data_IF_708839802151
#
_entry.id   IF_708839802151
#
_cell.length_a   1.000
_cell.length_b   1.000
_cell.length_c   1.000
_cell.angle_alpha   90.00
_cell.angle_beta   90.00
_cell.angle_gamma   90.00
#
_symmetry.space_group_name_H-M   'P 1'
#
loop_
_entity.id
_entity.type
_entity.pdbx_description
1 polymer ?
#
# COMPACT_ATOMS: atom_id res chain seq x y z
N UNK A 1 -77.53 92.48 -13.61
CA UNK A 1 -77.33 93.54 -13.04
C UNK A 1 -75.29 94.20 -13.52
N UNK A 2 -75.10 94.90 -14.18
CA UNK A 2 -74.08 95.86 -14.29
C UNK A 2 -73.58 95.24 -14.95
N UNK A 3 -73.30 95.54 -16.48
CA UNK A 3 -72.29 96.14 -17.29
C UNK A 3 -70.89 96.69 -16.57
N UNK A 4 -69.79 96.42 -17.40
CA UNK A 4 -69.05 97.45 -17.24
C UNK A 4 -67.73 97.13 -18.19
N UNK A 5 -67.78 98.05 -19.13
CA UNK A 5 -66.60 97.97 -20.65
C UNK A 5 -65.56 98.71 -19.85
N UNK A 6 -64.27 98.15 -20.96
CA UNK A 6 -62.85 99.33 -21.64
C UNK A 6 -61.97 99.14 -20.36
N UNK A 7 -60.82 98.43 -21.19
CA UNK A 7 -59.99 98.97 -22.65
C UNK A 7 -59.05 98.81 -22.77
N UNK A 8 -58.40 99.04 -24.24
CA UNK A 8 -57.14 98.72 -24.72
C UNK A 8 -56.20 98.41 -24.23
N UNK A 9 -54.77 97.67 -25.18
CA UNK A 9 -53.91 98.43 -25.95
C UNK A 9 -53.13 97.17 -26.77
N UNK A 10 -52.66 97.33 -27.34
CA UNK A 10 -52.04 96.75 -28.60
C UNK A 10 -50.61 96.72 -28.52
N UNK A 11 -49.63 95.41 -28.62
CA UNK A 11 -48.52 95.52 -29.19
C UNK A 11 -47.93 94.04 -29.79
N UNK A 12 -47.73 94.51 -30.97
CA UNK A 12 -47.18 93.54 -31.78
C UNK A 12 -45.69 93.84 -31.74
N UNK A 13 -45.22 92.63 -30.80
CA UNK A 13 -43.31 92.85 -30.44
C UNK A 13 -43.05 91.36 -32.06
N UNK A 14 -41.99 92.11 -32.86
CA UNK A 14 -40.99 91.27 -33.74
C UNK A 14 -40.62 90.28 -32.54
N UNK A 15 -40.13 89.10 -32.92
CA UNK A 15 -39.51 88.34 -32.10
C UNK A 15 -38.05 87.99 -32.54
N UNK A 16 -37.34 88.62 -32.11
CA UNK A 16 -35.33 88.51 -32.88
C UNK A 16 -35.30 86.91 -32.54
N UNK A 17 -33.92 86.98 -33.35
CA UNK A 17 -33.51 85.70 -34.07
C UNK A 17 -32.72 84.86 -33.14
N UNK A 18 -32.56 85.66 -31.87
CA UNK A 18 -31.82 85.27 -30.95
C UNK A 18 -32.67 84.26 -29.45
N UNK A 19 -33.74 84.16 -29.59
CA UNK A 19 -34.54 83.30 -28.86
C UNK A 19 -34.81 81.86 -29.47
N UNK A 20 -34.77 81.65 -30.54
CA UNK A 20 -34.96 80.33 -31.50
C UNK A 20 -33.61 79.67 -31.40
N UNK A 21 -32.78 80.16 -31.00
CA UNK A 21 -31.48 79.58 -30.74
C UNK A 21 -30.64 78.85 -29.21
N UNK A 22 -31.50 79.40 -28.54
CA UNK A 22 -32.05 78.93 -27.13
C UNK A 22 -32.97 77.37 -27.12
N UNK A 23 -34.00 77.63 -27.86
CA UNK A 23 -35.05 76.61 -27.86
C UNK A 23 -34.28 75.43 -28.75
N UNK A 24 -33.72 76.04 -30.10
CA UNK A 24 -33.01 74.60 -30.41
C UNK A 24 -32.00 73.67 -29.69
N UNK A 25 -31.36 74.66 -29.27
CA UNK A 25 -30.08 73.51 -27.98
C UNK A 25 -30.71 72.47 -26.78
N UNK A 26 -32.42 73.27 -26.50
CA UNK A 26 -32.96 72.64 -25.24
C UNK A 26 -33.90 71.65 -25.88
N UNK A 27 -34.14 71.56 -27.06
CA UNK A 27 -34.60 70.24 -27.93
C UNK A 27 -34.07 69.07 -27.77
N UNK A 28 -32.39 69.63 -28.33
CA UNK A 28 -31.67 68.48 -28.95
C UNK A 28 -30.77 67.77 -27.59
N UNK A 29 -30.78 68.74 -26.67
CA UNK A 29 -30.51 68.29 -25.10
C UNK A 29 -31.40 67.13 -24.43
N UNK A 30 -32.74 67.58 -24.68
CA UNK A 30 -33.98 66.93 -24.02
C UNK A 30 -34.03 65.64 -24.97
N UNK A 31 -33.94 65.20 -26.77
CA UNK A 31 -33.71 64.40 -27.42
C UNK A 31 -32.57 63.46 -27.64
N UNK A 32 -31.55 63.99 -26.82
CA UNK A 32 -30.22 62.95 -26.28
C UNK A 32 -30.43 62.55 -24.85
N UNK A 33 -31.23 63.33 -23.61
CA UNK A 33 -31.56 62.72 -22.89
C UNK A 33 -32.53 61.68 -22.82
N UNK A 34 -33.09 62.09 -23.70
CA UNK A 34 -34.59 61.26 -24.23
C UNK A 34 -34.06 59.84 -25.03
N UNK A 35 -32.71 59.88 -25.98
CA UNK A 35 -32.38 58.45 -26.41
C UNK A 35 -31.26 57.96 -25.26
N UNK A 36 -30.45 58.76 -24.39
CA UNK A 36 -29.76 58.22 -23.41
C UNK A 36 -30.63 57.64 -22.17
N UNK A 37 -31.84 57.68 -21.98
CA UNK A 37 -32.55 56.99 -21.11
C UNK A 37 -33.58 55.78 -21.95
N UNK A 38 -33.86 56.47 -23.20
CA UNK A 38 -34.18 55.30 -24.18
C UNK A 38 -32.83 53.67 -24.68
N UNK A 39 -31.23 54.18 -24.64
CA UNK A 39 -30.47 53.28 -24.68
C UNK A 39 -29.28 53.13 -23.91
N UNK A 40 -29.60 53.62 -22.31
CA UNK A 40 -28.97 53.87 -21.26
C UNK A 40 -29.41 52.52 -20.17
N UNK A 41 -30.37 52.27 -20.74
CA UNK A 41 -30.89 50.55 -19.83
C UNK A 41 -31.38 49.90 -20.74
N UNK A 42 -30.26 49.32 -21.48
CA UNK A 42 -29.86 48.01 -21.48
C UNK A 42 -28.53 47.57 -20.39
N UNK A 43 -29.01 47.61 -19.19
CA UNK A 43 -28.40 47.42 -18.32
C UNK A 43 -27.88 45.99 -18.84
N UNK A 44 -26.88 45.49 -18.98
CA UNK A 44 -26.86 44.04 -18.84
C UNK A 44 -26.97 43.61 -17.58
N UNK A 45 -28.00 43.09 -17.29
CA UNK A 45 -27.58 42.00 -15.89
C UNK A 45 -26.53 40.93 -16.04
N UNK A 46 -26.01 41.24 -15.90
CA UNK A 46 -24.75 39.84 -15.71
C UNK A 46 -25.36 39.82 -14.30
N UNK A 47 -26.36 38.91 -13.90
CA UNK A 47 -26.67 37.86 -13.02
C UNK A 47 -25.78 36.95 -13.19
N UNK A 48 -24.98 37.17 -11.87
CA UNK A 48 -23.91 36.43 -11.88
C UNK A 48 -24.32 34.65 -11.84
N UNK A 49 -24.08 34.00 -12.94
CA UNK A 49 -24.87 32.34 -13.02
C UNK A 49 -23.95 31.53 -11.70
N UNK A 50 -25.47 31.84 -11.41
CA UNK A 50 -25.61 30.73 -9.58
C UNK A 50 -25.94 29.17 -9.95
N UNK A 51 -25.50 28.34 -9.67
CA UNK A 51 -25.96 26.89 -9.60
C UNK A 51 -26.37 26.09 -8.36
N UNK A 52 -27.65 25.50 -8.29
CA UNK A 52 -27.80 24.89 -6.89
C UNK A 52 -26.61 24.24 -6.38
N UNK A 53 -26.65 23.40 -4.94
CA UNK A 53 -26.07 22.36 -4.73
C UNK A 53 -27.02 21.74 -5.11
N UNK A 54 -26.35 19.72 -5.05
CA UNK A 54 -26.84 18.54 -5.00
C UNK A 54 -27.65 18.04 -3.63
N UNK A 55 -28.96 17.69 -4.62
CA UNK A 55 -30.23 17.45 -3.37
C UNK A 55 -29.88 15.88 -2.91
N UNK A 56 -30.34 16.00 -1.44
CA UNK A 56 -30.35 14.45 -0.95
C UNK A 56 -29.11 13.92 -0.57
N UNK A 57 -28.02 14.78 -0.28
CA UNK A 57 -26.47 14.07 -0.64
C UNK A 57 -26.99 13.30 0.81
N UNK A 58 -25.99 12.16 0.73
CA UNK A 58 -26.28 11.34 1.92
C UNK A 58 -25.36 9.97 1.51
N UNK A 59 -24.83 9.61 2.73
CA UNK A 59 -23.74 8.40 2.96
C UNK A 59 -24.86 7.21 3.37
N UNK A 60 -24.91 5.90 2.43
CA UNK A 60 -25.40 4.80 3.00
C UNK A 60 -24.44 3.65 2.88
N UNK A 61 -24.99 3.13 3.99
CA UNK A 61 -24.06 1.84 4.13
C UNK A 61 -24.97 0.37 3.89
N UNK A 62 -24.66 -0.17 2.71
CA UNK A 62 -25.23 -1.54 2.44
C UNK A 62 -25.49 -2.73 3.14
N UNK A 63 -24.20 -3.12 4.46
CA UNK A 63 -23.82 -3.56 4.87
C UNK A 63 -22.73 -4.64 4.74
N UNK A 64 -21.89 -4.07 3.78
CA UNK A 64 -20.89 -4.16 3.25
C UNK A 64 -19.45 -3.98 3.36
N UNK A 65 -19.50 -4.33 5.32
CA UNK A 65 -18.41 -3.65 6.35
C UNK A 65 -17.33 -2.46 6.10
N UNK A 66 -17.94 -1.69 5.40
CA UNK A 66 -16.99 -0.82 4.82
C UNK A 66 -17.11 0.32 3.44
N UNK A 67 -17.75 -0.60 2.85
CA UNK A 67 -17.97 -0.43 1.60
C UNK A 67 -18.99 0.44 1.27
N UNK A 68 -19.38 2.33 1.31
CA UNK A 68 -20.51 2.85 1.48
C UNK A 68 -20.51 3.52 -0.18
N UNK A 69 -21.87 3.80 0.10
CA UNK A 69 -22.26 4.72 -0.96
C UNK A 69 -22.64 6.26 -0.86
N UNK A 70 -21.84 7.00 -1.51
CA UNK A 70 -22.51 8.50 -1.55
C UNK A 70 -23.23 8.71 -2.66
N UNK A 71 -24.85 9.47 -1.98
CA UNK A 71 -25.19 9.23 -3.30
C UNK A 71 -26.37 10.68 -3.11
N UNK A 72 -26.60 11.12 -4.28
CA UNK A 72 -27.31 12.22 -4.22
C UNK A 72 -27.89 12.59 -5.73
N UNK A 73 -28.98 13.32 -5.89
CA UNK A 73 -29.91 13.81 -6.58
C UNK A 73 -29.45 15.12 -7.62
N UNK A 74 -30.26 15.37 -8.70
CA UNK A 74 -29.36 16.91 -9.60
C UNK A 74 -29.67 18.19 -8.93
N UNK A 75 -28.82 19.24 -8.32
CA UNK A 75 -29.68 20.25 -7.99
C UNK A 75 -30.97 20.58 -8.73
N UNK A 76 -31.64 21.68 -7.46
CA UNK A 76 -33.24 21.93 -8.41
C UNK A 76 -32.82 23.08 -9.48
N UNK A 77 -34.01 23.09 -10.52
CA UNK A 77 -33.48 24.17 -11.31
C UNK A 77 -32.59 24.36 -12.55
N UNK A 78 -32.48 22.91 -13.25
CA UNK A 78 -31.34 22.81 -14.33
C UNK A 78 -31.98 23.32 -15.43
N UNK A 79 -33.05 23.72 -15.96
CA UNK A 79 -33.57 24.15 -17.16
C UNK A 79 -33.14 24.93 -17.80
N UNK A 80 -32.37 26.26 -17.26
CA UNK A 80 -31.32 26.91 -17.52
C UNK A 80 -30.19 26.27 -18.47
N UNK A 81 -29.87 24.95 -18.93
CA UNK A 81 -28.86 23.99 -18.82
C UNK A 81 -28.78 22.92 -19.17
N UNK A 82 -30.04 23.16 -19.97
CA UNK A 82 -30.81 21.36 -20.47
C UNK A 82 -29.68 20.70 -21.10
N UNK A 83 -28.57 21.66 -21.94
CA UNK A 83 -27.77 21.26 -23.18
C UNK A 83 -26.12 21.10 -22.22
N UNK A 84 -26.20 21.05 -20.77
CA UNK A 84 -24.80 20.98 -19.81
C UNK A 84 -24.92 19.73 -19.44
N UNK A 85 -23.31 19.47 -19.46
CA UNK A 85 -23.33 18.18 -18.64
C UNK A 85 -22.50 18.86 -17.57
N UNK A 86 -23.56 18.39 -16.73
CA UNK A 86 -23.27 19.03 -14.95
C UNK A 86 -22.54 18.00 -14.82
N UNK A 87 -21.39 18.14 -13.40
CA UNK A 87 -20.62 17.95 -12.98
C UNK A 87 -20.58 17.79 -11.48
N UNK A 88 -19.79 16.79 -10.82
CA UNK A 88 -20.04 17.29 -9.08
C UNK A 88 -18.26 16.62 -8.70
N UNK A 89 -17.64 17.69 -7.86
CA UNK A 89 -16.64 17.77 -7.10
C UNK A 89 -17.10 17.30 -5.64
N UNK A 90 -16.87 15.55 -5.58
CA UNK A 90 -16.88 15.02 -4.29
C UNK A 90 -15.54 15.00 -3.48
N UNK A 91 -15.68 15.44 -2.53
CA UNK A 91 -14.41 15.16 -1.37
C UNK A 91 -15.16 14.60 -0.05
N UNK A 92 -14.38 13.66 -0.09
CA UNK A 92 -14.71 12.49 1.24
C UNK A 92 -13.13 12.22 1.66
N UNK A 93 -13.29 11.30 2.97
CA UNK A 93 -12.55 10.97 4.16
C UNK A 93 -13.00 10.11 5.30
N UNK A 94 -12.32 9.21 6.15
CA UNK A 94 -12.51 8.95 7.58
C UNK A 94 -11.79 10.31 8.36
N UNK A 95 -13.01 11.24 9.21
CA UNK A 95 -12.90 11.88 10.06
C UNK A 95 -11.39 12.35 10.64
N UNK A 96 -10.27 11.66 11.17
CA UNK A 96 -8.98 11.80 11.71
C UNK A 96 -7.79 11.55 10.29
N UNK A 97 -8.49 11.35 9.40
CA UNK A 97 -7.27 11.68 7.90
C UNK A 97 -7.63 12.81 7.73
N UNK A 98 -5.79 13.37 7.45
CA UNK A 98 -5.59 14.99 7.36
C UNK A 98 -6.24 15.45 5.50
N UNK A 99 -6.06 14.23 4.93
CA UNK A 99 -5.79 14.93 3.67
C UNK A 99 -7.83 14.51 3.20
N UNK A 100 -8.15 15.08 2.63
CA UNK A 100 -9.19 14.80 1.77
C UNK A 100 -9.07 13.85 0.08
N UNK A 101 -9.85 12.79 -0.44
CA UNK A 101 -9.95 12.49 -1.33
C UNK A 101 -10.89 13.36 -2.15
N UNK A 102 -10.47 13.36 -3.47
CA UNK A 102 -11.47 14.17 -4.23
C UNK A 102 -11.64 13.55 -5.39
N UNK A 103 -12.74 13.65 -6.45
CA UNK A 103 -13.03 13.03 -7.37
C UNK A 103 -14.03 14.23 -8.40
N UNK A 104 -13.98 14.10 -9.22
CA UNK A 104 -14.77 14.86 -10.38
C UNK A 104 -15.63 13.74 -10.85
N UNK A 105 -17.34 13.61 -11.09
CA UNK A 105 -17.97 12.78 -11.49
C UNK A 105 -19.11 13.45 -11.98
N UNK A 106 -19.51 12.86 -13.42
CA UNK A 106 -21.28 13.00 -13.96
C UNK A 106 -22.49 12.09 -13.39
N UNK A 107 -21.94 11.20 -12.44
CA UNK A 107 -22.46 10.25 -11.95
C UNK A 107 -23.35 10.62 -11.21
N UNK A 108 -24.05 10.01 -10.16
CA UNK A 108 -25.01 10.59 -9.12
C UNK A 108 -24.90 9.76 -8.07
N UNK A 109 -23.49 8.25 -8.56
CA UNK A 109 -23.47 7.80 -6.92
C UNK A 109 -22.14 7.78 -7.14
N UNK A 110 -21.29 7.45 -5.81
CA UNK A 110 -20.06 7.23 -6.03
C UNK A 110 -19.96 6.00 -4.79
N UNK A 111 -18.84 5.09 -5.18
CA UNK A 111 -18.67 4.10 -3.86
C UNK A 111 -17.42 3.99 -3.66
N UNK A 112 -16.45 3.70 -2.47
CA UNK A 112 -15.82 3.40 -1.98
C UNK A 112 -15.38 2.91 -0.32
N UNK A 113 -14.20 2.32 0.03
CA UNK A 113 -13.98 1.92 0.75
C UNK A 113 -13.85 2.50 2.04
N UNK A 114 -14.55 2.39 3.45
CA UNK A 114 -14.22 3.94 4.75
C UNK A 114 -13.84 2.62 5.73
N UNK A 115 -13.00 2.90 6.63
CA UNK A 115 -12.47 3.06 8.18
C UNK A 115 -13.89 2.97 8.97
N UNK A 116 -14.82 1.58 9.60
CA UNK A 116 -16.01 2.00 10.25
C UNK A 116 -15.56 2.31 11.73
N UNK A 117 -14.30 1.99 12.02
CA UNK A 117 -14.00 1.89 13.16
C UNK A 117 -14.18 3.49 13.91
N UNK A 118 -14.21 4.59 12.48
CA UNK A 118 -14.01 5.91 12.60
C UNK A 118 -15.24 6.74 11.92
N UNK A 119 -15.74 7.64 12.10
CA UNK A 119 -16.57 8.52 11.40
C UNK A 119 -16.22 8.90 9.89
N UNK A 120 -17.22 8.34 9.17
CA UNK A 120 -17.20 9.08 7.00
C UNK A 120 -17.23 10.68 7.46
N UNK A 121 -16.94 11.20 7.27
CA UNK A 121 -17.37 12.32 6.21
C UNK A 121 -17.29 13.09 4.63
N UNK A 122 -18.37 13.85 4.20
CA UNK A 122 -17.83 14.00 2.91
C UNK A 122 -18.84 15.23 2.54
N UNK A 123 -18.52 15.86 1.41
CA UNK A 123 -19.11 17.34 0.61
C UNK A 123 -18.83 17.21 -0.67
N UNK A 124 -19.52 17.81 -1.15
CA UNK A 124 -19.90 17.59 -2.47
C UNK A 124 -20.72 18.93 -3.10
N UNK A 125 -20.44 19.49 -4.12
CA UNK A 125 -20.50 21.22 -5.06
C UNK A 125 -21.22 20.67 -6.43
N UNK A 126 -21.53 21.12 -6.90
CA UNK A 126 -22.30 21.15 -8.35
C UNK A 126 -21.07 21.98 -9.11
N UNK A 127 -20.34 21.35 -9.75
CA UNK A 127 -19.81 22.25 -10.76
C UNK A 127 -20.29 22.11 -12.53
N UNK A 128 -20.02 23.48 -13.01
CA UNK A 128 -20.35 24.03 -14.47
C UNK A 128 -19.33 24.17 -14.68
N UNK A 129 -18.92 23.32 -16.11
CA UNK A 129 -17.61 23.57 -16.71
C UNK A 129 -17.94 24.91 -18.21
N UNK A 130 -16.89 25.73 -17.97
CA UNK A 130 -16.80 26.46 -18.94
C UNK A 130 -17.95 26.74 -20.35
N UNK A 131 -17.79 25.58 -20.83
CA UNK A 131 -18.68 25.33 -21.84
C UNK A 131 -20.13 25.81 -21.97
N UNK A 132 -20.73 25.44 -20.23
CA UNK A 132 -21.91 25.98 -19.94
C UNK A 132 -22.01 27.19 -19.55
N UNK A 133 -21.37 27.77 -19.15
CA UNK A 133 -21.56 29.60 -18.64
C UNK A 133 -21.31 30.09 -20.13
N UNK A 134 -20.69 31.47 -19.61
CA UNK A 134 -20.26 31.99 -20.66
C UNK A 134 -18.83 32.21 -20.30
N UNK A 135 -18.17 31.52 -20.01
CA UNK A 135 -16.67 31.49 -20.31
C UNK A 135 -16.32 30.82 -18.45
N UNK A 136 -16.62 31.31 -17.77
CA UNK A 136 -16.23 31.10 -16.27
C UNK A 136 -16.55 30.18 -15.86
N UNK A 137 -15.71 28.95 -15.14
CA UNK A 137 -16.23 28.06 -14.09
C UNK A 137 -17.21 28.35 -13.12
N UNK A 138 -18.47 27.45 -12.87
CA UNK A 138 -19.37 28.16 -11.78
C UNK A 138 -19.57 26.95 -10.87
N UNK A 139 -19.29 27.34 -9.67
CA UNK A 139 -19.34 26.45 -8.72
C UNK A 139 -20.70 26.66 -7.39
N UNK A 140 -21.59 25.71 -7.02
CA UNK A 140 -22.31 26.08 -6.30
C UNK A 140 -22.12 26.04 -4.69
N UNK A 141 -22.51 26.03 -3.37
CA UNK A 141 -22.06 25.54 -1.99
C UNK A 141 -21.87 24.42 -1.79
N UNK A 142 -21.64 24.22 -0.98
CA UNK A 142 -21.27 22.16 -0.91
C UNK A 142 -22.65 22.28 0.15
N UNK A 143 -22.57 20.49 0.08
CA UNK A 143 -23.69 19.88 0.54
C UNK A 143 -22.64 18.68 1.62
N UNK A 144 -22.91 18.67 2.88
CA UNK A 144 -22.22 18.28 3.35
C UNK A 144 -23.06 16.60 3.78
N UNK A 145 -22.47 15.54 4.75
CA UNK A 145 -23.20 14.23 4.97
C UNK A 145 -22.15 13.72 5.85
N UNK A 146 -22.42 13.21 6.82
CA UNK A 146 -21.87 12.14 7.94
C UNK A 146 -22.17 11.10 8.30
N UNK A 147 -21.33 9.77 8.12
CA UNK A 147 -21.44 8.62 8.85
C UNK A 147 -21.02 7.98 9.43
N UNK A 148 -21.88 7.11 11.17
CA UNK A 148 -21.23 6.60 11.89
C UNK A 148 -21.71 5.49 12.28
N UNK A 149 -20.88 4.22 12.60
CA UNK A 149 -22.08 3.21 13.34
C UNK A 149 -21.99 3.32 14.49
N UNK A 150 -23.34 3.37 14.84
CA UNK A 150 -23.70 3.32 16.64
C UNK A 150 -22.75 3.00 17.60
N UNK A 151 -22.24 3.00 18.48
CA UNK A 151 -21.62 3.17 19.65
C UNK A 151 -22.18 2.40 20.32
N UNK A 152 -21.52 0.85 20.01
CA UNK A 152 -22.28 -0.18 20.72
C UNK A 152 -20.84 -1.19 21.59
N UNK A 153 -21.45 -0.80 22.57
CA UNK A 153 -20.37 -1.71 23.84
C UNK A 153 -19.34 -0.33 24.17
N UNK A 154 -18.82 -0.69 25.13
CA UNK A 154 -17.78 -0.12 25.94
C UNK A 154 -16.08 -0.04 25.07
N UNK A 155 -15.13 1.11 24.83
CA UNK A 155 -13.87 0.55 23.83
C UNK A 155 -12.91 0.00 24.02
N UNK A 156 -13.08 -0.15 25.40
CA UNK A 156 -11.92 -1.39 25.97
C UNK A 156 -12.30 -3.07 25.26
N UNK A 157 -13.83 -3.10 25.07
CA UNK A 157 -14.47 -4.71 24.79
C UNK A 157 -13.41 -4.51 23.81
N UNK A 158 -13.31 -4.05 22.39
CA UNK A 158 -13.06 -4.20 20.94
C UNK A 158 -11.71 -5.21 21.01
N UNK A 159 -11.93 -6.21 20.50
CA UNK A 159 -10.56 -6.87 19.88
C UNK A 159 -9.20 -6.26 19.82
N UNK A 160 -7.90 -6.84 20.26
CA UNK A 160 -6.79 -6.40 20.10
C UNK A 160 -5.92 -6.83 19.24
N UNK A 161 -4.58 -6.34 18.66
CA UNK A 161 -4.01 -6.90 17.85
C UNK A 161 -4.74 -8.21 16.60
N UNK A 162 -5.06 -7.59 15.71
CA UNK A 162 -5.88 -8.25 14.60
C UNK A 162 -4.36 -8.69 13.62
N UNK A 163 -3.87 -9.85 13.07
CA UNK A 163 -3.26 -10.08 13.10
C UNK A 163 -3.86 -10.78 11.75
N UNK A 164 -3.56 -10.65 10.43
CA UNK A 164 -3.89 -11.63 9.26
C UNK A 164 -2.48 -11.81 8.41
N UNK A 165 -2.80 -12.57 7.76
CA UNK A 165 -1.70 -13.39 7.09
C UNK A 165 -1.60 -14.21 5.69
N UNK A 166 -1.49 -13.70 4.77
CA UNK A 166 -2.42 -14.57 3.59
C UNK A 166 -0.88 -15.60 3.42
N UNK A 167 -0.60 -16.98 4.06
CA UNK A 167 0.21 -17.94 3.52
C UNK A 167 0.40 -18.14 2.44
N UNK A 168 1.35 -18.05 1.53
CA UNK A 168 2.36 -18.43 0.28
C UNK A 168 0.77 -17.95 -0.92
N UNK A 169 0.27 -17.04 -0.75
CA UNK A 169 -0.78 -15.94 -1.55
C UNK A 169 -1.84 -17.59 -1.83
N UNK A 170 -2.41 -18.72 -1.18
CA UNK A 170 -2.93 -19.91 -1.05
C UNK A 170 -3.64 -19.86 0.05
N UNK A 171 -3.56 -19.80 1.16
CA UNK A 171 -4.82 -19.99 2.19
C UNK A 171 -4.70 -18.25 3.58
N UNK A 172 -5.70 -17.42 3.58
CA UNK A 172 -5.79 -16.37 4.80
C UNK A 172 -6.35 -17.28 6.14
N UNK A 173 -4.91 -16.79 6.85
CA UNK A 173 -5.37 -16.76 8.22
C UNK A 173 -5.24 -15.47 9.37
N UNK A 174 -6.58 -15.46 10.01
CA UNK A 174 -6.19 -14.11 10.94
C UNK A 174 -6.80 -14.80 12.21
N UNK A 175 -5.66 -13.81 13.07
CA UNK A 175 -5.71 -13.72 15.05
C UNK A 175 -5.94 -13.08 15.11
N UNK A 176 -6.50 -13.13 16.54
CA UNK A 176 -7.12 -11.77 17.46
C UNK A 176 -6.51 -12.26 18.95
N UNK A 177 -6.81 -11.30 20.02
CA UNK A 177 -6.97 -10.93 21.33
C UNK A 177 -8.24 -10.74 21.84
N UNK A 178 -8.82 -11.09 22.36
CA UNK A 178 -9.80 -10.47 23.55
C UNK A 178 -9.55 -9.31 24.03
N UNK A 179 -9.84 -7.88 24.09
CA UNK A 179 -10.31 -7.30 24.09
C UNK A 179 -10.10 -7.04 26.24
N UNK A 180 -9.14 -5.58 26.54
CA UNK A 180 -8.87 -6.44 27.76
C UNK A 180 -10.38 -5.93 28.87
N UNK A 181 -10.77 -4.96 28.23
CA UNK A 181 -12.47 -4.64 28.72
C UNK A 181 -13.70 -6.01 28.54
N UNK A 182 -12.81 -6.87 27.73
CA UNK A 182 -14.01 -8.03 27.66
C UNK A 182 -14.23 -8.81 28.39
N UNK A 183 -15.40 -9.03 28.85
CA UNK A 183 -15.84 -10.49 30.37
C UNK A 183 -15.19 -11.55 29.42
N UNK A 184 -15.48 -12.41 30.67
CA UNK A 184 -14.54 -13.64 30.24
C UNK A 184 -15.59 -14.75 29.75
N UNK A 185 -17.12 -14.42 29.60
CA UNK A 185 -18.09 -15.19 28.58
C UNK A 185 -18.23 -14.55 27.10
N UNK A 186 -17.59 -13.74 26.88
CA UNK A 186 -17.66 -12.79 25.25
C UNK A 186 -16.87 -14.13 24.70
N UNK A 187 -17.95 -14.28 23.30
CA UNK A 187 -16.97 -15.10 22.35
C UNK A 187 -17.45 -13.85 21.21
N UNK A 188 -16.71 -14.03 20.27
CA UNK A 188 -16.03 -13.34 18.57
C UNK A 188 -16.75 -14.15 17.78
N UNK A 189 -17.45 -13.30 16.67
CA UNK A 189 -17.74 -14.06 15.39
C UNK A 189 -17.12 -13.19 14.33
N UNK A 190 -16.31 -13.43 13.44
CA UNK A 190 -15.42 -12.52 11.98
C UNK A 190 -16.32 -12.92 10.77
N UNK A 191 -16.65 -11.86 10.33
CA UNK A 191 -17.82 -11.43 9.09
C UNK A 191 -16.61 -10.80 8.33
N UNK A 192 -16.21 -11.04 6.80
CA UNK A 192 -15.91 -10.43 5.74
C UNK A 192 -16.61 -10.64 4.56
N UNK A 193 -16.28 -9.69 3.87
CA UNK A 193 -16.98 -9.36 2.21
C UNK A 193 -15.56 -8.23 1.62
N UNK A 194 -15.51 -9.05 0.42
CA UNK A 194 -15.42 -7.92 -0.81
C UNK A 194 -16.09 -8.06 -2.72
N UNK A 195 -15.58 -7.56 -3.04
CA UNK A 195 -16.47 -7.22 -4.18
C UNK A 195 -16.36 -8.44 -5.16
N UNK A 196 -17.58 -9.00 -5.35
CA UNK A 196 -17.64 -10.09 -5.55
C UNK A 196 -18.07 -11.38 -5.15
N UNK A 197 -18.36 -10.76 -3.71
CA UNK A 197 -19.66 -11.44 -3.10
C UNK A 197 -21.23 -11.17 -3.12
N UNK A 198 -21.63 -12.06 -3.48
CA UNK A 198 -23.50 -11.19 -3.15
C UNK A 198 -23.81 -10.73 -1.49
N UNK A 199 -23.47 -11.17 -0.92
CA UNK A 199 -23.52 -10.85 0.66
C UNK A 199 -22.05 -11.03 1.79
N UNK A 200 -22.20 -10.67 2.85
CA UNK A 200 -21.61 -10.46 3.79
C UNK A 200 -21.04 -12.08 4.20
N UNK A 201 -20.05 -12.83 4.52
CA UNK A 201 -20.25 -14.28 5.21
C UNK A 201 -19.85 -13.63 6.48
N UNK A 202 -19.88 -14.79 6.77
CA UNK A 202 -19.51 -15.80 8.50
C UNK A 202 -17.94 -16.54 8.32
N UNK A 203 -16.86 -16.22 9.21
CA UNK A 203 -16.31 -17.53 9.23
C UNK A 203 -16.86 -18.84 9.56
N UNK A 204 -16.46 -20.01 9.05
CA UNK A 204 -16.76 -20.93 9.49
C UNK A 204 -15.67 -21.62 9.78
N UNK A 205 -13.91 -21.94 9.95
CA UNK A 205 -13.46 -22.02 10.57
C UNK A 205 -12.72 -21.53 11.54
N UNK A 206 -13.25 -21.95 13.12
CA UNK A 206 -12.82 -21.00 13.56
C UNK A 206 -11.52 -21.34 14.17
N UNK A 207 -10.63 -20.82 14.57
CA UNK A 207 -9.66 -21.00 15.67
C UNK A 207 -9.84 -20.71 17.35
N UNK A 208 -9.80 -21.56 17.70
CA UNK A 208 -10.20 -21.53 19.58
C UNK A 208 -8.96 -21.70 20.16
N UNK A 209 -9.20 -20.70 21.44
CA UNK A 209 -8.37 -20.73 22.81
C UNK A 209 -9.12 -20.91 24.03
N UNK A 210 -9.05 -21.20 24.86
CA UNK A 210 -9.85 -21.84 26.18
C UNK A 210 -11.41 -21.37 25.95
N UNK A 211 -12.07 -22.03 24.56
CA UNK A 211 -13.28 -22.34 24.11
C UNK A 211 -13.88 -21.12 23.69
N UNK A 212 -13.08 -19.87 23.81
CA UNK A 212 -13.25 -18.42 22.70
C UNK A 212 -12.75 -18.55 21.30
N UNK A 213 -13.33 -18.14 20.30
CA UNK A 213 -12.78 -17.88 19.35
C UNK A 213 -11.94 -16.53 19.32
N UNK A 214 -10.57 -17.14 18.99
CA UNK A 214 -9.47 -15.92 18.83
C UNK A 214 -8.60 -16.35 17.17
N UNK A 215 -9.52 -16.60 16.43
CA UNK A 215 -8.71 -16.65 14.92
C UNK A 215 -9.76 -17.50 13.64
N UNK A 216 -9.85 -16.86 12.61
CA UNK A 216 -10.62 -17.46 11.65
C UNK A 216 -9.56 -18.26 10.43
N UNK A 217 -9.74 -18.99 9.71
CA UNK A 217 -9.46 -20.11 8.61
C UNK A 217 -10.42 -19.53 7.74
N UNK A 218 -9.58 -19.18 6.24
CA UNK A 218 -10.62 -18.75 5.63
C UNK A 218 -10.84 -19.81 4.12
N UNK A 219 -11.42 -20.44 3.99
CA UNK A 219 -12.13 -21.12 2.47
C UNK A 219 -10.88 -20.38 1.33
N UNK A 220 -11.28 -21.21 0.36
CA UNK A 220 -10.45 -20.74 -0.91
C UNK A 220 -11.16 -19.83 -1.30
N UNK A 221 -10.75 -18.00 -1.59
CA UNK A 221 -10.88 -17.04 -1.51
C UNK A 221 -11.12 -16.94 -3.13
N UNK A 222 -11.83 -17.19 -3.91
CA UNK A 222 -11.97 -17.05 -5.40
C UNK A 222 -11.51 -14.84 -6.03
N UNK A 223 -10.53 -15.26 -6.59
CA UNK A 223 -10.23 -13.90 -7.09
C UNK A 223 -10.37 -12.62 -6.08
N UNK A 224 -10.01 -12.65 -4.69
CA UNK A 224 -10.03 -11.94 -3.88
C UNK A 224 -9.19 -10.93 -3.73
N UNK A 225 -7.99 -11.07 -4.80
CA UNK A 225 -6.71 -10.59 -4.71
C UNK A 225 -7.05 -9.04 -5.32
N UNK A 226 -6.00 -7.76 -5.30
CA UNK A 226 -5.57 -6.96 -5.89
C UNK A 226 -7.02 -5.55 -5.74
N UNK A 227 -8.32 -6.09 -4.47
CA UNK A 227 -9.24 -5.23 -3.86
C UNK A 227 -9.28 -5.33 -2.41
N UNK A 228 -10.01 -4.41 -1.97
CA UNK A 228 -10.37 -4.24 -0.88
C UNK A 228 -11.08 -5.42 -0.26
N UNK A 229 -10.32 -6.11 0.94
CA UNK A 229 -10.90 -6.89 1.50
C UNK A 229 -11.20 -6.37 3.02
N UNK A 230 -12.62 -6.83 3.33
CA UNK A 230 -13.14 -6.15 4.68
C UNK A 230 -13.55 -6.73 5.26
N UNK A 231 -13.37 -6.64 6.89
CA UNK A 231 -13.42 -7.48 7.74
C UNK A 231 -14.01 -6.74 8.90
N UNK A 232 -14.79 -7.38 9.71
CA UNK A 232 -15.52 -6.86 11.03
C UNK A 232 -15.56 -8.22 11.88
N UNK A 233 -14.88 -8.06 13.08
CA UNK A 233 -14.74 -8.99 13.98
C UNK A 233 -16.19 -8.11 15.13
N UNK A 234 -17.32 -8.88 15.65
CA UNK A 234 -18.31 -8.52 16.45
C UNK A 234 -17.92 -9.73 17.59
N UNK A 235 -18.78 -9.39 18.77
CA UNK A 235 -18.89 -10.20 20.36
C UNK A 235 -20.09 -10.04 20.23
N UNK A 236 -20.27 -11.38 21.20
CA UNK A 236 -21.37 -11.08 21.84
C UNK A 236 -20.96 -11.81 23.28
N UNK A 237 -21.30 -11.34 24.58
CA UNK A 237 -21.59 -11.62 25.51
C UNK A 237 -22.81 -11.50 26.50
N UNK A 238 -23.39 -12.08 27.82
CA UNK A 238 -24.36 -11.57 28.59
C UNK A 238 -24.27 -10.88 29.27
N UNK A 239 -23.32 -10.51 29.33
CA UNK A 239 -22.78 -9.45 30.58
C UNK A 239 -23.21 -7.67 30.05
N UNK A 240 -22.44 -7.78 28.60
CA UNK A 240 -22.12 -6.37 28.01
C UNK A 240 -22.08 -6.48 26.91
N UNK A 241 -22.42 -5.41 25.89
CA UNK A 241 -22.33 -5.28 24.53
C UNK A 241 -20.82 -5.15 24.02
N UNK A 242 -20.37 -6.05 23.15
CA UNK A 242 -18.59 -5.62 22.83
C UNK A 242 -18.83 -4.98 21.53
N UNK A 243 -17.90 -4.09 21.77
CA UNK A 243 -18.10 -3.20 20.86
C UNK A 243 -17.04 -4.05 19.36
N UNK A 244 -17.90 -4.08 17.97
CA UNK A 244 -17.29 -4.67 17.17
C UNK A 244 -15.46 -3.74 16.48
N UNK A 245 -14.76 -4.41 15.97
CA UNK A 245 -13.63 -3.98 15.19
C UNK A 245 -14.08 -4.10 13.58
N UNK A 246 -13.27 -3.26 13.08
CA UNK A 246 -13.48 -3.37 11.50
C UNK A 246 -12.22 -2.80 10.79
N UNK A 247 -11.98 -4.09 9.51
CA UNK A 247 -10.50 -3.79 8.98
C UNK A 247 -10.60 -3.78 7.55
N UNK A 248 -9.78 -3.48 6.85
CA UNK A 248 -9.34 -2.89 5.82
C UNK A 248 -8.46 -3.71 4.99
N UNK A 249 -8.01 -4.26 4.35
CA UNK A 249 -6.68 -4.86 3.74
C UNK A 249 -6.43 -4.99 2.13
N UNK A 250 -5.91 -5.26 1.72
CA UNK A 250 -5.69 -5.78 0.22
C UNK A 250 -4.24 -7.29 0.25
N UNK A 251 -5.23 -8.28 -0.09
CA UNK A 251 -4.65 -9.44 0.54
C UNK A 251 -3.18 -9.68 -0.34
N UNK A 252 -2.79 -9.38 -1.44
CA UNK A 252 -1.81 -9.14 -2.25
C UNK A 252 -0.40 -8.97 -1.10
N UNK A 253 -0.95 -8.04 -0.44
CA UNK A 253 -0.02 -6.87 0.59
C UNK A 253 0.63 -7.60 1.82
N UNK A 254 -0.34 -8.52 2.11
CA UNK A 254 -0.04 -9.35 3.34
C UNK A 254 0.75 -11.08 2.95
N UNK A 255 1.37 -10.77 2.16
CA UNK A 255 1.27 -12.32 1.86
C UNK A 255 2.70 -12.71 2.28
N UNK A 256 2.70 -13.86 3.22
CA UNK A 256 3.90 -14.34 3.90
C UNK A 256 4.66 -15.93 2.57
N UNK A 257 5.18 -15.48 1.72
CA UNK A 257 5.93 -16.76 1.33
C UNK A 257 6.31 -17.86 1.72
N UNK A 258 6.62 -19.00 0.94
CA UNK A 258 7.35 -20.03 1.94
C UNK A 258 8.67 -19.54 1.37
N UNK A 259 10.13 -19.93 1.94
CA UNK A 259 11.66 -20.19 2.01
C UNK A 259 11.21 -20.79 0.57
N UNK A 260 12.60 -20.57 0.05
CA UNK A 260 12.81 -20.92 -1.36
C UNK A 260 13.58 -22.70 -1.14
N UNK A 261 13.39 -23.35 -1.92
CA UNK A 261 13.55 -24.72 -1.79
C UNK A 261 15.07 -24.81 -2.78
N UNK A 262 15.88 -26.07 -2.36
CA UNK A 262 16.89 -26.72 -3.12
C UNK A 262 18.23 -25.47 -3.38
N UNK A 263 18.52 -25.37 -2.13
CA UNK A 263 19.92 -24.41 -2.25
C UNK A 263 20.77 -25.16 -2.90
N UNK A 264 21.78 -24.88 -4.59
CA UNK A 264 22.67 -25.44 -4.42
C UNK A 264 24.06 -24.59 -4.92
N UNK A 265 25.19 -25.09 -4.77
CA UNK A 265 26.06 -24.07 -4.17
C UNK A 265 27.84 -24.52 -5.59
N UNK A 266 27.77 -24.19 -6.02
CA UNK A 266 28.94 -24.19 -7.37
C UNK A 266 30.17 -23.67 -7.09
N UNK A 267 31.41 -23.86 -6.47
CA UNK A 267 32.75 -23.25 -6.53
C UNK A 267 33.42 -22.92 -8.09
N UNK A 268 33.32 -21.78 -8.73
CA UNK A 268 34.71 -21.73 -9.87
C UNK A 268 35.35 -20.14 -9.59
N UNK A 269 36.65 -21.22 -9.63
CA UNK A 269 37.64 -19.40 -9.69
C UNK A 269 37.88 -18.56 -8.41
N UNK A 270 37.42 -19.16 -7.16
CA UNK A 270 36.80 -17.94 -5.67
C UNK A 270 35.61 -17.71 -5.87
N UNK A 271 34.84 -17.74 -6.91
CA UNK A 271 33.21 -17.52 -7.07
C UNK A 271 32.54 -18.76 -6.52
N UNK A 272 31.83 -18.76 -5.78
CA UNK A 272 30.61 -18.88 -5.52
C UNK A 272 29.69 -18.64 -6.20
N UNK A 273 29.02 -19.75 -7.54
CA UNK A 273 27.71 -19.73 -7.20
C UNK A 273 26.56 -20.05 -6.74
N UNK A 274 25.82 -19.76 -6.21
CA UNK A 274 24.61 -20.25 -5.39
C UNK A 274 23.03 -20.06 -6.03
N UNK A 275 22.77 -21.04 -6.04
CA UNK A 275 21.54 -20.65 -7.09
C UNK A 275 20.30 -21.61 -5.94
N UNK A 276 19.19 -21.41 -6.37
CA UNK A 276 17.56 -21.55 -5.35
C UNK A 276 16.82 -22.01 -6.40
N UNK A 277 15.63 -23.30 -6.02
CA UNK A 277 14.04 -22.86 -6.74
C UNK A 277 13.57 -22.14 -5.93
N UNK A 278 12.58 -21.83 -7.07
CA UNK A 278 11.24 -20.95 -6.58
C UNK A 278 10.40 -21.39 -5.53
N UNK A 279 9.73 -21.10 -4.15
CA UNK A 279 8.83 -21.81 -3.69
C UNK A 279 7.76 -22.16 -4.32
N UNK A 280 7.37 -23.80 -3.90
CA UNK A 280 6.21 -24.23 -4.46
C UNK A 280 5.38 -23.29 -4.38
N UNK A 281 4.42 -23.21 -5.13
CA UNK A 281 3.12 -22.16 -5.03
C UNK A 281 2.84 -21.70 -5.88
N UNK A 282 1.57 -20.92 -6.05
CA UNK A 282 0.85 -20.48 -7.43
C UNK A 282 1.76 -18.83 -7.39
N UNK A 283 2.79 -18.42 -6.56
CA UNK A 283 3.65 -17.27 -6.34
C UNK A 283 4.36 -17.18 -7.80
N UNK A 284 4.63 -16.58 -9.06
CA UNK A 284 5.82 -16.20 -9.96
C UNK A 284 6.70 -16.23 -9.57
N UNK A 285 7.54 -16.69 -10.59
CA UNK A 285 8.94 -16.09 -10.18
C UNK A 285 9.51 -14.40 -10.18
N UNK A 286 8.64 -13.73 -11.11
CA UNK A 286 8.81 -12.50 -11.46
C UNK A 286 8.44 -11.58 -10.00
N UNK A 287 7.39 -12.52 -9.23
CA UNK A 287 6.61 -11.71 -7.72
C UNK A 287 7.35 -11.45 -6.52
N UNK A 288 8.44 -12.78 -6.64
CA UNK A 288 9.67 -12.58 -5.52
C UNK A 288 10.48 -11.84 -5.62
N UNK A 289 10.93 -11.61 -4.52
CA UNK A 289 12.44 -10.47 -4.38
C UNK A 289 13.09 -11.67 -3.36
N UNK A 290 14.58 -12.12 -3.18
CA UNK A 290 14.80 -12.86 -2.10
C UNK A 290 16.28 -11.82 -1.17
N UNK A 291 16.03 -12.37 0.11
CA UNK A 291 17.02 -11.77 0.54
C UNK A 291 18.54 -12.76 1.10
N UNK A 292 19.48 -12.77 1.02
CA UNK A 292 20.90 -13.77 1.02
C UNK A 292 21.78 -13.33 2.37
N UNK A 293 21.60 -14.06 3.29
CA UNK A 293 22.59 -14.02 4.27
C UNK A 293 23.61 -14.53 4.22
N UNK A 294 24.57 -14.64 4.17
CA UNK A 294 25.95 -15.16 4.12
C UNK A 294 26.87 -15.12 4.77
N UNK A 295 27.48 -16.16 5.61
CA UNK A 295 28.59 -16.26 6.35
C UNK A 295 30.22 -16.39 6.03
N UNK A 296 31.03 -15.97 6.00
CA UNK A 296 32.60 -16.07 5.69
C UNK A 296 33.20 -16.19 6.95
N UNK A 297 33.59 -17.11 7.60
CA UNK A 297 34.80 -17.29 8.58
C UNK A 297 33.87 -16.27 9.76
N UNK A 298 32.97 -16.66 10.44
CA UNK A 298 32.39 -15.77 11.42
C UNK A 298 31.41 -14.44 11.11
N UNK A 299 31.96 -13.99 9.85
CA UNK A 299 31.74 -12.85 9.59
C UNK A 299 30.37 -13.00 8.64
N UNK A 300 29.55 -11.81 8.76
CA UNK A 300 28.09 -12.26 8.10
C UNK A 300 27.86 -10.77 6.90
N UNK A 301 27.50 -11.17 6.03
CA UNK A 301 26.81 -10.50 4.92
C UNK A 301 25.46 -10.61 4.56
N UNK A 302 24.54 -9.30 4.30
CA UNK A 302 23.31 -9.47 3.85
C UNK A 302 23.20 -8.71 2.78
N UNK A 303 22.63 -9.51 1.51
CA UNK A 303 22.57 -8.81 0.29
C UNK A 303 21.30 -9.55 -0.51
N UNK A 304 20.00 -8.37 -1.41
CA UNK A 304 19.35 -8.70 -1.73
C UNK A 304 19.33 -8.88 -3.50
N UNK A 305 18.58 -9.89 -4.21
CA UNK A 305 18.15 -10.20 -5.48
C UNK A 305 16.48 -10.30 -5.95
N UNK A 306 16.49 -9.95 -7.13
CA UNK A 306 15.23 -10.88 -7.98
C UNK A 306 15.76 -11.57 -8.74
N UNK A 307 16.96 -12.21 -8.72
CA UNK A 307 16.97 -13.70 -9.72
C UNK A 307 17.49 -14.62 -8.58
N UNK A 308 17.03 -15.56 -9.06
CA UNK A 308 17.00 -16.90 -8.73
C UNK A 308 18.79 -17.63 -8.30
N UNK A 309 19.81 -16.82 -8.52
CA UNK A 309 21.28 -16.99 -8.36
C UNK A 309 21.84 -16.00 -8.81
N UNK A 310 22.95 -15.78 -7.69
CA UNK A 310 23.76 -14.89 -7.52
C UNK A 310 25.26 -15.79 -7.55
N UNK A 311 26.01 -14.31 -7.45
CA UNK A 311 27.77 -15.09 -8.00
C UNK A 311 28.25 -14.42 -6.60
N UNK A 312 28.58 -14.68 -5.72
CA UNK A 312 29.55 -14.13 -4.67
C UNK A 312 31.00 -14.63 -4.56
N UNK A 313 31.62 -13.56 -4.51
CA UNK A 313 33.39 -13.61 -4.53
C UNK A 313 33.90 -13.71 -3.14
N UNK A 314 34.37 -14.80 -2.74
CA UNK A 314 35.09 -15.17 -1.55
C UNK A 314 35.83 -14.03 -0.96
N UNK A 315 35.88 -13.58 0.01
CA UNK A 315 37.13 -12.34 0.89
C UNK A 315 38.84 -13.12 0.82
N UNK A 316 38.51 -14.06 1.35
CA UNK A 316 39.89 -15.18 1.59
C UNK A 316 39.97 -16.06 0.47
N UNK A 317 41.03 -15.98 0.10
CA UNK A 317 41.52 -17.64 -0.89
C UNK A 317 41.74 -18.65 0.74
N UNK A 318 41.75 -18.72 2.24
CA UNK A 318 42.09 -19.54 2.90
C UNK A 318 40.65 -19.71 3.31
N UNK A 319 39.40 -19.22 3.10
CA UNK A 319 38.75 -19.86 3.84
C UNK A 319 38.15 -21.14 4.07
N UNK A 320 38.07 -20.79 5.13
CA UNK A 320 37.44 -22.86 5.56
C UNK A 320 35.83 -22.95 5.25
N UNK A 321 35.28 -22.16 5.81
CA UNK A 321 33.57 -22.17 5.10
C UNK A 321 33.02 -21.36 4.76
N UNK A 322 32.11 -21.66 3.75
CA UNK A 322 31.17 -20.30 3.45
C UNK A 322 29.44 -20.96 3.54
N UNK A 323 28.42 -20.40 3.90
CA UNK A 323 27.41 -20.46 4.98
C UNK A 323 26.50 -19.72 4.02
N UNK A 324 25.69 -20.11 3.48
CA UNK A 324 24.11 -19.62 3.05
C UNK A 324 22.85 -19.71 3.70
N UNK A 325 22.42 -18.99 3.70
CA UNK A 325 20.76 -18.66 4.41
C UNK A 325 20.01 -18.01 3.15
N UNK A 326 18.68 -18.49 2.65
CA UNK A 326 18.08 -17.85 1.82
C UNK A 326 16.42 -17.39 2.14
N UNK A 327 15.80 -16.38 2.20
CA UNK A 327 14.69 -16.58 2.19
C UNK A 327 13.96 -15.44 1.31
N UNK A 328 12.40 -15.17 0.76
CA UNK A 328 11.81 -14.50 0.16
C UNK A 328 10.80 -13.92 0.41
N UNK A 329 10.33 -12.22 -0.21
CA UNK A 329 8.93 -11.96 -0.28
C UNK A 329 8.64 -11.19 -1.46
N UNK A 330 7.15 -10.60 -1.48
CA UNK A 330 6.52 -10.53 -2.46
C UNK A 330 7.64 -9.26 -2.61
N UNK A 331 7.76 -8.78 -3.94
CA UNK A 331 7.94 -7.84 -4.60
C UNK A 331 7.16 -6.79 -5.12
N UNK A 332 7.92 -5.09 -4.97
CA UNK A 332 7.25 -4.32 -5.06
C UNK A 332 6.02 -3.79 -6.70
N UNK A 333 6.41 -5.02 -7.75
CA UNK A 333 5.60 -5.02 -8.58
C UNK A 333 4.38 -5.87 -8.76
N UNK A 334 3.98 -7.00 -7.40
CA UNK A 334 2.90 -7.63 -7.63
C UNK A 334 2.39 -6.65 -5.99
N UNK A 335 2.86 -6.48 -5.27
CA UNK A 335 2.11 -5.81 -3.73
C UNK A 335 2.96 -4.89 -3.63
N UNK A 336 2.60 -4.04 -2.57
CA UNK A 336 2.91 -2.37 -2.09
C UNK A 336 3.66 -2.90 -0.87
N UNK A 337 3.22 -4.09 -0.19
CA UNK A 337 4.35 -4.30 1.25
C UNK A 337 3.99 -6.35 1.14
N UNK A 338 4.38 -6.94 1.56
CA UNK A 338 4.67 -8.04 1.96
C UNK A 338 5.30 -8.74 3.36
N UNK A 339 5.43 -10.06 3.91
CA UNK A 339 5.75 -10.29 5.00
C UNK A 339 7.11 -11.18 4.50
N UNK A 340 8.32 -11.22 5.31
CA UNK A 340 9.70 -12.01 4.63
C UNK A 340 8.65 -13.37 5.09
N UNK A 341 9.46 -14.50 4.22
CA UNK A 341 9.44 -16.24 4.43
C UNK A 341 10.02 -16.34 5.83
N UNK A 342 9.69 -17.76 6.55
CA UNK A 342 11.37 -17.82 7.62
C UNK A 342 12.53 -17.80 6.26
N UNK A 343 14.13 -18.59 7.03
CA UNK A 343 15.03 -18.96 6.22
C UNK A 343 14.62 -20.10 5.38
N UNK A 344 15.51 -20.08 4.31
CA UNK A 344 15.98 -21.62 4.05
C UNK A 344 16.21 -22.36 5.15
N UNK A 345 16.71 -23.63 5.20
CA UNK A 345 18.29 -24.29 5.61
C UNK A 345 19.52 -23.90 4.94
N UNK A 346 20.40 -24.12 5.85
CA UNK A 346 21.41 -23.39 5.58
C UNK A 346 22.49 -24.46 4.79
N UNK A 347 23.33 -24.10 3.81
CA UNK A 347 23.75 -24.53 3.03
C UNK A 347 25.04 -24.16 2.59
N UNK A 348 25.67 -25.28 3.23
CA UNK A 348 27.27 -24.61 3.15
C UNK A 348 28.40 -25.20 2.27
N UNK A 349 29.42 -24.48 1.63
CA UNK A 349 30.77 -25.24 1.39
C UNK A 349 31.66 -24.57 2.28
N UNK A 350 32.49 -26.18 2.13
CA UNK A 350 33.62 -26.16 2.81
C UNK A 350 34.38 -26.20 1.96
N UNK A 351 36.24 -25.73 2.29
CA UNK A 351 37.24 -25.50 1.76
C UNK A 351 37.50 -27.36 1.54
N UNK A 352 38.62 -27.11 0.84
CA UNK A 352 39.22 -28.91 0.33
C UNK A 352 40.67 -29.00 1.30
N UNK A 353 39.20 -29.48 2.65
CA UNK A 353 40.19 -30.02 4.12
C UNK A 353 41.04 -31.33 3.82
N UNK A 354 41.02 -31.94 2.34
CA UNK A 354 41.72 -32.47 1.86
C UNK A 354 43.06 -32.65 2.00
N UNK A 355 43.24 -31.54 1.67
CA UNK A 355 44.82 -31.09 1.32
C UNK A 355 45.63 -30.87 3.14
N UNK A 356 44.70 -30.62 4.23
CA UNK A 356 45.64 -31.07 5.45
C UNK A 356 45.38 -32.04 6.12
N UNK A 357 44.64 -32.81 5.77
CA UNK A 357 44.74 -34.54 6.03
C UNK A 357 45.64 -35.17 5.29
N UNK A 358 45.58 -34.90 4.29
CA UNK A 358 47.04 -35.51 3.17
C UNK A 358 48.19 -34.92 4.20
N UNK A 359 48.43 -34.14 4.22
CA UNK A 359 49.55 -33.89 4.85
C UNK A 359 49.65 -34.55 6.64
N UNK A 360 48.27 -34.64 6.60
CA UNK A 360 49.03 -35.33 8.49
C UNK A 360 49.05 -36.30 8.29
N UNK A 361 48.74 -37.18 7.24
CA UNK A 361 49.02 -38.32 6.88
C UNK A 361 49.90 -38.51 6.01
N UNK A 362 50.65 -37.99 5.10
CA UNK A 362 51.74 -38.28 4.58
C UNK A 362 53.50 -37.56 5.43
N UNK A 363 53.08 -36.92 6.15
CA UNK A 363 54.15 -36.64 7.02
C UNK A 363 54.82 -37.38 8.12
N UNK A 364 53.73 -38.29 8.94
CA UNK A 364 53.94 -39.85 9.57
C UNK A 364 55.12 -40.95 8.48
N UNK A 365 54.08 -40.83 7.57
CA UNK A 365 54.90 -42.24 6.84
C UNK A 365 56.42 -41.44 6.54
N UNK A 366 56.44 -40.61 6.35
CA UNK A 366 57.88 -39.74 5.85
C UNK A 366 58.88 -40.07 6.42
N UNK A 367 58.31 -39.16 8.13
CA UNK A 367 59.14 -39.17 9.13
C UNK A 367 59.71 -40.42 9.27
N UNK A 368 58.51 -41.60 9.39
CA UNK A 368 58.93 -43.22 9.88
C UNK A 368 59.87 -43.64 8.36
N UNK A 369 59.66 -43.42 7.23
CA UNK A 369 60.28 -44.10 6.43
C UNK A 369 62.06 -43.62 6.07
N UNK A 370 62.19 -42.21 6.62
CA UNK A 370 64.05 -41.17 6.60
C UNK A 370 64.15 -41.91 8.07
N UNK A 371 63.73 -42.79 9.23
CA UNK A 371 63.80 -42.97 10.41
C UNK A 371 64.17 -44.38 10.38
N UNK A 372 63.94 -45.24 9.47
CA UNK A 372 64.25 -46.66 9.01
C UNK A 372 65.27 -46.23 8.15
N UNK A 373 65.62 -45.63 7.46
CA UNK A 373 66.69 -45.53 6.15
C UNK A 373 67.90 -45.14 7.60
N UNK A 374 68.01 -44.20 8.22
CA UNK A 374 69.30 -44.30 9.15
C UNK A 374 69.47 -44.89 9.99
N UNK A 375 68.22 -45.72 10.31
CA UNK A 375 69.08 -47.31 11.56
C UNK A 375 69.57 -47.87 10.53
N UNK A 376 68.84 -48.46 8.72
CA UNK A 376 69.78 -49.41 8.33
C UNK A 376 71.22 -48.55 7.71
N UNK A 377 71.06 -47.34 7.14
CA UNK A 377 72.41 -46.88 7.15
C UNK A 377 73.26 -47.18 8.51
N UNK A 378 73.33 -46.92 9.61
CA UNK A 378 73.77 -47.00 10.14
C UNK A 378 74.32 -48.61 11.24
N UNK A 379 72.83 -49.38 10.56
CA UNK A 379 73.56 -50.90 11.34
C UNK A 379 74.34 -51.13 9.79
N UNK A 380 74.82 -50.73 8.91
CA UNK A 380 75.46 -51.27 7.68
C UNK A 380 76.84 -50.77 7.91
N UNK A 381 76.44 -49.46 7.93
CA UNK A 381 78.68 -48.90 8.79
C UNK A 381 78.64 -49.77 9.91
N UNK A 382 77.64 -50.11 10.51
CA UNK A 382 78.30 -50.59 11.94
C UNK A 382 78.83 -52.09 11.36
N UNK A 383 78.24 -52.40 10.45
CA UNK A 383 78.09 -53.98 9.79
C UNK A 383 80.21 -53.42 8.88
N UNK A 384 80.09 -52.97 8.46
CA UNK A 384 81.38 -52.12 7.27
C UNK A 384 82.92 -52.17 8.92
N UNK A 385 82.75 -51.79 9.58
CA UNK A 385 83.09 -51.26 10.70
C UNK A 385 83.84 -52.43 11.42
N UNK A 386 82.77 -53.29 11.83
CA UNK A 386 83.27 -54.64 12.42
C UNK A 386 83.85 -55.61 11.40
N UNK A 387 83.12 -56.00 10.30
CA UNK A 387 84.31 -56.45 8.93
C UNK A 387 85.62 -56.03 8.80
N UNK A 388 85.72 -54.30 8.59
CA UNK A 388 86.89 -53.61 8.66
C UNK A 388 88.09 -54.53 10.26
N UNK A 389 87.72 -54.37 11.31
CA UNK A 389 88.06 -54.60 12.83
C UNK A 389 88.47 -55.96 12.30
N UNK A 390 87.38 -57.03 11.64
CA UNK A 390 87.81 -58.37 12.15
C UNK A 390 88.47 -59.08 10.94
N UNK A 391 89.05 -58.36 9.53
CA UNK A 391 90.42 -58.49 8.95
C UNK A 391 91.35 -57.82 9.37
N UNK A 392 91.35 -56.97 10.02
CA UNK A 392 92.54 -56.39 10.83
C UNK A 392 92.91 -57.64 12.19
N UNK A 393 92.13 -58.01 12.86
CA UNK A 393 92.44 -58.87 13.83
C UNK A 393 93.03 -59.75 13.20
N UNK A 394 92.98 -60.51 12.03
CA UNK A 394 93.27 -61.99 11.32
C UNK A 394 95.05 -62.27 11.04
N UNK A 395 95.10 -60.61 10.80
CA UNK A 395 96.48 -60.33 10.96
C UNK A 395 97.30 -60.49 11.93
N UNK A 396 97.23 -60.81 13.23
CA UNK A 396 98.32 -60.96 14.08
C UNK A 396 97.59 -62.36 14.59
N UNK A 397 97.92 -63.16 14.32
CA UNK A 397 98.73 -64.53 14.96
C UNK A 397 99.88 -65.66 14.56
N UNK A 398 100.78 -65.74 15.81
CA UNK A 398 102.35 -66.34 15.18
C UNK A 398 102.73 -67.42 15.21
N UNK A 399 103.10 -68.25 14.16
CA UNK A 399 103.82 -69.53 14.27
C UNK A 399 104.65 -69.33 13.33
#
# INVERSE_FOLDING_TARGET
MRTLQLEQSGNFKVLNLREMAFIHLDIRCLYTLLICTAFGSTLSSNAEIKVNPPQDFQIVDPGYLGYLYLQWQPPVSLDNFNKCTVEYELKYRNVDSESWRTIITKNLLYKDGFDLNKGVEAKIHTLLPRQCTNGSEVQSSWSEATYWISSQGNLDTKIQDMDCVYYNWQYLLCSWKPGMGAHLDSNYRLYYWYEGLDHVLECIDYIQAKGKNIGCRFPYLESSDYKDFYICVNGSSESQLIRPSYFIFQLQNIVKPLPPDYLSLTMKNSEVNLKWSIPRGPIPAKCLIYEIEFTEDDTAWVTTTIENEIYITRTSNESLQLCFLVRSKMNIYCADDGIWSEWSDEQCWKGDIWKEILLFFLVPFVLVSLFVLIVTCTLLYKQRNLLKMVFHTEKRSPF
#
